data_IF_049901065987
#
_entry.id   IF_049901065987
#
_cell.length_a   1.000
_cell.length_b   1.000
_cell.length_c   1.000
_cell.angle_alpha   90.00
_cell.angle_beta   90.00
_cell.angle_gamma   90.00
#
_symmetry.space_group_name_H-M   'P 1'
#
loop_
_entity.id
_entity.type
_entity.pdbx_description
1 polymer ?
#
# COMPACT_ATOMS: atom_id res chain seq x y z
N UNK A 1 6.65 12.44 15.31
CA UNK A 1 5.67 13.26 14.25
C UNK A 1 4.41 12.78 14.46
N UNK A 2 4.14 11.62 15.13
CA UNK A 2 2.43 11.47 15.52
C UNK A 2 2.04 10.88 17.18
N UNK A 3 2.58 11.40 18.18
CA UNK A 3 2.71 11.20 19.47
C UNK A 3 1.81 11.80 19.87
N UNK A 4 1.02 12.96 19.22
CA UNK A 4 0.26 13.98 20.02
C UNK A 4 -1.43 14.37 18.83
N UNK A 5 -1.57 12.69 18.18
CA UNK A 5 -2.66 13.29 17.30
C UNK A 5 -3.22 11.82 17.70
N UNK A 6 -4.42 12.27 17.51
CA UNK A 6 -5.66 11.44 17.79
C UNK A 6 -5.22 9.51 17.00
N UNK A 7 -6.09 8.29 17.36
CA UNK A 7 -5.49 7.40 16.88
C UNK A 7 -6.09 7.24 15.60
N UNK A 8 -7.23 7.75 15.03
CA UNK A 8 -7.78 7.55 14.23
C UNK A 8 -7.12 8.24 13.29
N UNK A 9 -6.67 9.19 13.57
CA UNK A 9 -5.61 10.70 12.62
C UNK A 9 -4.33 9.94 12.21
N UNK A 10 -3.78 8.95 13.41
CA UNK A 10 -2.34 8.49 13.16
C UNK A 10 -2.28 7.39 12.32
N UNK A 11 -3.35 6.05 12.36
CA UNK A 11 -3.70 5.11 11.48
C UNK A 11 -4.08 5.81 10.14
N UNK A 12 -4.76 6.41 9.89
CA UNK A 12 -4.97 6.94 8.74
C UNK A 12 -4.10 7.51 7.73
N UNK A 13 -3.47 8.74 8.37
CA UNK A 13 -2.22 9.10 8.08
C UNK A 13 -0.74 8.04 7.69
N UNK A 14 -0.71 7.39 8.65
CA UNK A 14 0.47 6.10 8.49
C UNK A 14 -0.39 5.42 7.07
N UNK A 15 -1.33 5.01 7.07
CA UNK A 15 -1.93 4.12 5.76
C UNK A 15 -1.55 4.93 4.40
N UNK A 16 -2.21 6.11 4.64
CA UNK A 16 -2.43 6.69 3.32
C UNK A 16 -0.56 7.35 2.70
N UNK A 17 0.55 7.73 3.88
CA UNK A 17 1.62 7.66 2.97
C UNK A 17 1.56 6.28 2.87
N UNK A 18 1.69 4.74 2.90
CA UNK A 18 2.08 4.22 2.52
C UNK A 18 1.27 3.59 1.14
N UNK A 19 -0.46 3.70 0.98
CA UNK A 19 -0.68 3.70 -0.24
C UNK A 19 -0.22 5.05 -1.15
N UNK A 20 -0.10 6.23 -1.00
CA UNK A 20 0.77 6.80 -1.66
C UNK A 20 2.15 6.37 -2.36
N UNK A 21 3.07 5.58 -1.29
CA UNK A 21 4.01 5.25 -1.95
C UNK A 21 4.02 4.45 -2.97
N UNK A 22 2.91 2.97 -2.84
CA UNK A 22 2.58 2.26 -3.70
C UNK A 22 1.80 2.50 -4.74
N UNK A 23 1.49 3.63 -4.61
CA UNK A 23 0.30 4.20 -5.67
C UNK A 23 1.63 4.79 -7.20
N UNK A 24 2.46 5.32 -6.18
CA UNK A 24 3.40 5.88 -7.41
C UNK A 24 4.30 4.93 -7.60
N UNK A 25 4.81 4.23 -7.07
CA UNK A 25 5.28 3.17 -7.74
C UNK A 25 4.71 1.72 -9.29
N UNK A 26 3.01 1.77 -8.34
CA UNK A 26 2.49 1.28 -9.50
C UNK A 26 2.18 2.25 -11.18
N UNK A 27 2.07 3.31 -10.39
CA UNK A 27 1.93 4.39 -11.72
C UNK A 27 3.09 4.61 -12.82
N UNK A 28 4.39 4.44 -12.12
CA UNK A 28 5.62 4.39 -12.77
C UNK A 28 5.85 2.96 -13.55
N UNK A 29 5.65 2.08 -13.00
CA UNK A 29 5.50 0.81 -13.39
C UNK A 29 4.41 0.16 -14.70
N UNK A 30 3.22 1.12 -14.61
CA UNK A 30 2.23 1.07 -15.82
C UNK A 30 3.10 2.19 -16.84
N UNK A 31 3.45 3.52 -16.83
CA UNK A 31 3.73 4.15 -17.73
C UNK A 31 5.61 3.71 -18.23
N UNK A 32 5.78 3.07 -17.79
CA UNK A 32 7.15 2.58 -18.21
C UNK A 32 6.68 1.35 -18.98
N UNK A 33 5.71 -0.26 -18.62
CA UNK A 33 5.25 -0.57 -19.47
C UNK A 33 4.85 -0.02 -20.79
N UNK A 34 3.88 1.07 -20.64
CA UNK A 34 3.48 2.03 -21.76
C UNK A 34 4.30 2.36 -22.96
N UNK A 35 5.12 3.19 -22.39
CA UNK A 35 6.52 3.46 -23.11
C UNK A 35 7.04 2.38 -24.15
N UNK A 36 7.93 1.24 -22.66
CA UNK A 36 8.48 -0.33 -23.43
C UNK A 36 7.95 -0.63 -24.84
N UNK A 37 6.13 -0.92 -24.53
CA UNK A 37 5.42 -1.26 -25.30
C UNK A 37 5.43 -1.21 -26.64
N UNK A 38 5.48 0.47 -26.69
CA UNK A 38 5.74 1.27 -27.60
C UNK A 38 6.58 1.13 -28.76
N UNK A 39 8.17 1.38 -27.93
CA UNK A 39 8.78 1.52 -28.36
C UNK A 39 9.36 -0.50 -29.35
N UNK A 40 8.80 -1.13 -28.45
CA UNK A 40 9.05 -2.56 -29.03
C UNK A 40 8.24 -3.10 -30.18
N UNK A 41 6.78 -2.17 -30.36
CA UNK A 41 6.23 -2.10 -31.80
C UNK A 41 7.21 -1.97 -32.65
N UNK A 42 7.60 -0.41 -32.09
CA UNK A 42 8.35 0.09 -33.72
C UNK A 42 9.61 -0.62 -34.09
N UNK A 43 10.35 -0.84 -32.96
CA UNK A 43 11.52 -1.74 -33.15
C UNK A 43 11.18 -3.06 -34.26
N UNK A 44 9.83 -3.83 -33.69
CA UNK A 44 9.25 -4.68 -35.00
C UNK A 44 9.36 -4.62 -36.40
N UNK A 45 8.64 -3.42 -36.08
CA UNK A 45 8.17 -2.85 -37.76
C UNK A 45 9.32 -2.30 -38.04
N UNK A 46 10.34 -0.70 -37.86
CA UNK A 46 10.76 -0.87 -38.83
C UNK A 46 12.48 -1.44 -38.64
N UNK A 47 12.43 -2.59 -37.71
CA UNK A 47 14.07 -3.11 -38.16
C UNK A 47 13.23 -4.82 -38.17
N UNK A 48 12.57 -5.77 -37.41
CA UNK A 48 12.32 -7.07 -37.57
C UNK A 48 11.51 -7.07 -39.04
N UNK A 49 10.35 -6.68 -39.38
CA UNK A 49 9.41 -6.80 -40.34
C UNK A 49 10.10 -6.19 -41.63
N UNK A 50 11.38 -5.07 -41.56
CA UNK A 50 11.64 -4.72 -42.54
C UNK A 50 12.61 -5.20 -43.42
N UNK A 51 13.23 -6.15 -42.54
CA UNK A 51 14.19 -7.39 -42.69
C UNK A 51 13.57 -8.14 -44.11
N UNK A 52 12.55 -8.93 -43.09
CA UNK A 52 11.77 -9.53 -44.72
C UNK A 52 11.20 -8.84 -45.70
N UNK A 53 10.81 -7.55 -45.62
CA UNK A 53 10.91 -6.78 -47.20
C UNK A 53 11.76 -6.35 -47.67
N UNK A 54 13.07 -6.41 -47.35
CA UNK A 54 14.47 -5.83 -48.03
C UNK A 54 14.84 -7.81 -48.71
N UNK A 55 14.42 -8.51 -48.15
CA UNK A 55 14.82 -9.73 -48.39
C UNK A 55 13.69 -10.31 -49.42
N UNK A 56 12.56 -9.93 -49.18
CA UNK A 56 11.57 -10.03 -50.71
C UNK A 56 11.65 -9.33 -51.60
N UNK A 57 12.52 -8.14 -51.67
CA UNK A 57 12.49 -7.60 -52.63
C UNK A 57 14.02 -7.81 -53.25
N UNK A 58 14.80 -8.45 -52.48
CA UNK A 58 16.09 -8.84 -53.29
C UNK A 58 15.72 -10.47 -54.05
N UNK A 59 14.75 -11.16 -53.57
CA UNK A 59 14.92 -12.18 -54.02
C UNK A 59 13.96 -11.88 -55.30
N UNK A 60 12.67 -10.78 -55.72
CA UNK A 60 12.06 -10.86 -56.34
C UNK A 60 12.45 -10.14 -57.57
N UNK A 61 13.83 -9.01 -56.85
CA UNK A 61 14.66 -9.00 -58.07
C UNK A 61 15.55 -9.17 -59.00
N UNK A 62 16.01 -10.52 -58.13
CA UNK A 62 17.45 -11.82 -58.64
C UNK A 62 16.02 -12.47 -59.59
N UNK A 63 14.84 -12.66 -59.25
CA UNK A 63 13.88 -13.70 -59.99
C UNK A 63 13.87 -13.07 -61.16
N UNK A 64 13.36 -11.92 -60.94
CA UNK A 64 13.39 -10.41 -62.38
C UNK A 64 15.05 -10.78 -62.91
N UNK A 65 15.86 -10.12 -62.75
CA UNK A 65 17.27 -10.81 -63.24
C UNK A 65 17.16 -12.51 -64.58
N UNK A 66 16.78 -13.41 -63.47
CA UNK A 66 16.80 -14.81 -63.91
C UNK A 66 15.67 -14.62 -64.99
N UNK A 67 14.62 -14.21 -64.75
CA UNK A 67 13.96 -14.37 -66.21
C UNK A 67 13.59 -13.53 -67.72
N UNK A 68 14.66 -12.19 -67.07
CA UNK A 68 15.62 -11.89 -68.25
C UNK A 68 16.40 -12.59 -68.82
N UNK A 69 17.15 -13.16 -68.26
CA UNK A 69 18.07 -14.22 -68.49
C UNK A 69 17.50 -15.76 -70.01
N UNK A 70 16.47 -16.10 -69.21
CA UNK A 70 15.02 -16.79 -69.99
C UNK A 70 14.86 -15.71 -71.24
N UNK A 71 14.35 -14.58 -71.08
CA UNK A 71 13.92 -13.74 -72.45
C UNK A 71 15.26 -13.73 -73.48
N UNK A 72 16.53 -13.21 -73.12
CA UNK A 72 17.36 -13.40 -74.06
C UNK A 72 17.78 -14.96 -74.09
N UNK A 73 17.68 -16.09 -73.77
CA UNK A 73 18.17 -17.60 -73.83
C UNK A 73 17.62 -18.08 -74.21
N UNK A 74 16.12 -17.95 -74.49
CA UNK A 74 15.42 -19.47 -74.78
C UNK A 74 15.10 -18.79 -76.70
N UNK A 75 15.45 -20.40 -77.49
CA UNK A 75 15.51 -20.62 -78.68
C UNK A 75 13.81 -21.15 -79.37
N UNK A 76 12.69 -20.96 -77.92
CA UNK A 76 11.42 -21.55 -78.25
C UNK A 76 10.55 -20.11 -78.14
N UNK A 77 9.52 -19.76 -79.09
CA UNK A 77 8.79 -18.77 -78.66
C UNK A 77 7.93 -18.81 -77.06
N UNK A 78 7.03 -20.20 -77.18
CA UNK A 78 7.09 -20.59 -75.72
C UNK A 78 7.12 -20.31 -74.54
N UNK A 79 8.46 -20.75 -74.22
CA UNK A 79 9.26 -20.33 -73.17
C UNK A 79 9.69 -18.94 -73.55
N UNK A 80 10.01 -18.25 -74.36
CA UNK A 80 9.99 -17.01 -74.14
C UNK A 80 9.00 -15.85 -74.09
N UNK A 81 7.92 -15.97 -74.44
CA UNK A 81 6.14 -15.55 -73.52
C UNK A 81 6.21 -16.21 -72.26
N UNK A 82 6.40 -16.98 -71.61
CA UNK A 82 6.48 -17.55 -70.13
C UNK A 82 7.72 -16.97 -69.96
N UNK A 83 8.96 -16.59 -70.10
CA UNK A 83 10.26 -15.70 -69.74
C UNK A 83 9.14 -14.02 -69.58
N UNK A 84 8.87 -13.66 -70.52
CA UNK A 84 8.39 -12.49 -70.82
C UNK A 84 7.67 -11.90 -69.24
N UNK A 85 6.34 -13.11 -69.19
CA UNK A 85 5.36 -12.87 -67.94
C UNK A 85 5.86 -13.13 -66.45
N UNK A 86 6.66 -14.11 -66.19
CA UNK A 86 7.42 -14.33 -65.22
C UNK A 86 8.27 -12.83 -64.88
N UNK A 87 8.99 -11.98 -65.91
CA UNK A 87 9.89 -11.12 -65.97
C UNK A 87 8.72 -9.72 -65.17
N UNK A 88 7.45 -10.09 -66.09
CA UNK A 88 7.02 -8.78 -65.55
C UNK A 88 5.79 -8.70 -64.45
N UNK A 89 5.47 -10.06 -64.01
CA UNK A 89 5.33 -10.47 -62.48
C UNK A 89 6.26 -9.92 -61.54
N UNK A 90 7.60 -10.56 -61.43
CA UNK A 90 8.72 -10.42 -60.69
C UNK A 90 9.25 -9.00 -60.66
N UNK A 91 9.19 -8.08 -61.31
CA UNK A 91 9.19 -6.61 -61.18
C UNK A 91 8.24 -6.08 -60.37
N UNK A 92 7.07 -6.11 -60.95
CA UNK A 92 5.83 -5.66 -59.92
C UNK A 92 5.82 -6.11 -58.77
N UNK A 93 5.95 -7.10 -58.06
CA UNK A 93 6.07 -7.76 -57.00
C UNK A 93 7.20 -6.88 -56.69
N UNK A 94 8.59 -6.95 -57.34
CA UNK A 94 9.97 -6.02 -56.85
C UNK A 94 9.68 -4.81 -56.36
N UNK A 95 8.99 -4.10 -57.40
CA UNK A 95 8.50 -2.45 -56.66
C UNK A 95 8.02 -2.57 -55.35
N UNK A 96 6.59 -3.50 -55.80
CA UNK A 96 5.95 -3.00 -54.20
C UNK A 96 6.60 -3.00 -53.27
N UNK A 97 7.50 -4.49 -53.23
CA UNK A 97 8.44 -5.01 -52.15
C UNK A 97 9.27 -3.57 -51.62
N UNK A 98 9.91 -2.88 -52.39
CA UNK A 98 11.02 -1.84 -52.20
C UNK A 98 10.52 -0.80 -52.33
N UNK A 99 8.97 -0.21 -52.36
CA UNK A 99 8.26 0.85 -52.12
C UNK A 99 7.85 0.56 -50.62
N UNK A 100 7.64 -0.39 -50.05
CA UNK A 100 7.21 -0.95 -48.67
C UNK A 100 8.68 -0.38 -47.95
N UNK A 101 10.00 -1.12 -48.12
CA UNK A 101 11.16 -0.64 -47.35
C UNK A 101 11.14 0.85 -47.66
N UNK A 102 10.77 1.95 -48.83
CA UNK A 102 10.76 2.96 -48.76
C UNK A 102 10.54 3.62 -47.39
N UNK A 103 9.51 3.59 -46.87
CA UNK A 103 8.35 3.76 -45.78
C UNK A 103 8.72 3.13 -43.81
N UNK A 104 9.57 2.54 -44.13
CA UNK A 104 10.39 2.04 -42.85
C UNK A 104 12.11 2.17 -42.12
N UNK A 105 12.01 3.20 -43.60
CA UNK A 105 13.67 4.35 -43.50
C UNK A 105 13.37 4.81 -42.41
N UNK A 106 14.48 4.59 -41.71
CA UNK A 106 14.00 5.69 -40.60
C UNK A 106 15.46 7.05 -40.03
N UNK A 107 16.95 5.89 -40.50
CA UNK A 107 18.05 7.05 -40.28
C UNK A 107 18.42 8.06 -41.83
N UNK A 108 19.18 8.36 -41.67
CA UNK A 108 19.46 9.54 -42.49
C UNK A 108 20.50 8.67 -43.26
N UNK A 109 21.50 7.86 -42.42
CA UNK A 109 22.03 6.74 -43.79
C UNK A 109 21.28 6.02 -44.44
N UNK A 110 20.09 5.24 -43.95
CA UNK A 110 19.10 4.54 -44.48
C UNK A 110 18.35 4.99 -45.79
N UNK A 111 18.08 6.34 -45.39
CA UNK A 111 17.48 7.17 -46.38
C UNK A 111 18.30 7.35 -47.74
N UNK A 112 19.93 7.44 -47.19
CA UNK A 112 20.45 7.83 -48.23
C UNK A 112 20.99 6.83 -49.57
N UNK A 113 20.94 5.46 -48.42
CA UNK A 113 21.27 4.31 -49.07
C UNK A 113 20.22 3.88 -50.19
N UNK A 114 18.98 3.86 -49.51
CA UNK A 114 16.93 3.92 -50.08
C UNK A 114 17.42 4.87 -51.34
N UNK A 115 17.77 5.58 -51.58
CA UNK A 115 18.21 6.83 -52.20
C UNK A 115 18.88 6.21 -53.50
N UNK A 116 20.32 5.90 -53.23
CA UNK A 116 21.23 5.32 -53.76
C UNK A 116 20.89 4.16 -54.83
N UNK A 117 19.90 3.35 -54.26
CA UNK A 117 19.34 1.95 -54.62
C UNK A 117 18.69 2.44 -55.47
N UNK A 118 17.41 3.41 -55.32
CA UNK A 118 16.50 3.53 -56.39
C UNK A 118 17.20 4.61 -57.75
N UNK A 119 18.28 5.11 -57.71
CA UNK A 119 19.30 5.90 -58.86
C UNK A 119 19.95 4.72 -59.28
N UNK A 120 20.15 3.79 -58.68
CA UNK A 120 20.70 2.60 -59.82
C UNK A 120 19.87 1.59 -60.40
N UNK A 121 18.48 1.68 -59.75
CA UNK A 121 17.70 0.80 -60.16
C UNK A 121 16.88 1.39 -61.51
N UNK A 122 17.06 3.01 -61.59
CA UNK A 122 16.47 3.59 -62.66
C UNK A 122 17.14 3.55 -63.95
N UNK A 123 19.10 3.38 -63.83
CA UNK A 123 19.93 2.72 -64.48
C UNK A 123 19.39 1.65 -64.94
N UNK A 124 19.58 0.69 -63.87
CA UNK A 124 19.08 -0.95 -64.51
C UNK A 124 18.09 -0.83 -65.67
N UNK A 125 16.71 -0.35 -64.99
CA UNK A 125 15.78 -0.80 -65.92
C UNK A 125 16.26 -0.37 -67.10
N UNK A 126 16.52 1.17 -67.40
CA UNK A 126 16.72 1.74 -68.82
C UNK A 126 18.08 0.89 -69.32
N UNK A 127 18.88 0.41 -69.14
CA UNK A 127 19.49 -0.47 -69.42
C UNK A 127 19.26 -1.80 -69.87
N UNK A 128 17.97 -2.51 -69.33
CA UNK A 128 17.76 -3.85 -69.59
C UNK A 128 17.10 -3.88 -71.05
N UNK A 129 15.62 -2.63 -71.12
CA UNK A 129 14.98 -2.59 -71.67
C UNK A 129 15.65 -2.78 -73.34
N UNK A 130 16.40 -2.25 -74.23
CA UNK A 130 17.36 -2.20 -75.25
C UNK A 130 17.78 -4.07 -75.09
N UNK A 131 18.00 -4.40 -73.70
CA UNK A 131 18.73 -5.93 -74.03
C UNK A 131 17.67 -6.82 -74.52
N UNK A 132 16.53 -6.48 -73.70
CA UNK A 132 14.82 -7.43 -73.86
C UNK A 132 14.65 -7.21 -75.34
N UNK A 133 14.29 -5.93 -75.76
CA UNK A 133 14.07 -5.68 -76.99
C UNK A 133 14.80 -6.25 -78.55
N UNK A 134 16.28 -6.49 -78.00
CA UNK A 134 17.41 -6.82 -79.07
C UNK A 134 17.05 -8.49 -78.79
N UNK A 135 17.20 -9.30 -77.44
CA UNK A 135 17.03 -10.60 -77.14
C UNK A 135 16.03 -11.48 -76.82
N UNK A 136 14.82 -10.79 -77.07
CA UNK A 136 13.46 -11.31 -77.33
C UNK A 136 13.19 -12.17 -78.68
N UNK A 137 13.71 -12.74 -78.78
CA UNK A 137 13.72 -13.84 -80.11
C UNK A 137 14.45 -14.76 -80.38
N UNK A 138 13.83 -15.82 -81.26
CA UNK A 138 14.29 -16.58 -81.50
C UNK A 138 15.79 -16.80 -82.67
N UNK A 139 16.29 -15.84 -83.09
CA UNK A 139 17.16 -16.01 -83.49
C UNK A 139 19.09 -16.01 -82.83
N UNK A 140 19.17 -17.01 -82.76
CA UNK A 140 20.70 -17.28 -82.11
C UNK A 140 21.68 -16.12 -82.07
N UNK A 141 21.77 -15.03 -83.01
CA UNK A 141 22.47 -13.88 -83.31
C UNK A 141 22.48 -13.06 -82.33
N UNK A 142 20.71 -12.54 -82.66
CA UNK A 142 20.38 -11.86 -81.92
C UNK A 142 20.78 -11.60 -80.31
N UNK A 143 19.95 -12.86 -79.72
CA UNK A 143 20.23 -13.09 -78.72
C UNK A 143 21.38 -13.57 -77.82
N UNK A 144 22.38 -14.25 -78.91
CA UNK A 144 24.04 -13.98 -78.15
C UNK A 144 24.54 -12.46 -78.26
N UNK A 145 24.14 -11.46 -78.94
CA UNK A 145 24.35 -10.33 -78.95
C UNK A 145 23.84 -9.35 -77.33
N UNK A 146 22.49 -9.77 -77.26
CA UNK A 146 21.73 -9.38 -76.01
C UNK A 146 22.15 -10.08 -74.96
N UNK A 147 23.30 -11.49 -74.87
CA UNK A 147 23.39 -11.67 -73.70
C UNK A 147 24.90 -11.46 -73.28
N UNK A 148 26.13 -10.80 -74.45
CA UNK A 148 26.55 -10.16 -74.19
C UNK A 148 26.65 -8.67 -73.77
N UNK A 149 25.59 -8.35 -74.03
CA UNK A 149 25.19 -6.97 -73.51
C UNK A 149 25.08 -7.08 -72.38
N UNK A 150 24.32 -7.87 -71.94
CA UNK A 150 23.76 -7.69 -70.36
C UNK A 150 24.69 -8.52 -69.71
N UNK A 151 25.99 -9.06 -69.80
CA UNK A 151 26.91 -9.38 -69.38
C UNK A 151 27.89 -8.17 -68.98
N UNK A 152 28.16 -7.34 -70.35
CA UNK A 152 29.00 -6.04 -69.86
C UNK A 152 28.30 -4.97 -69.40
N UNK A 153 27.37 -4.81 -69.12
CA UNK A 153 26.34 -3.18 -69.26
C UNK A 153 25.75 -3.44 -68.02
N UNK A 154 24.33 -4.30 -67.66
CA UNK A 154 23.88 -4.95 -66.95
C UNK A 154 23.90 -5.71 -65.57
N UNK A 155 24.72 -6.75 -65.94
CA UNK A 155 24.92 -7.51 -64.81
C UNK A 155 25.98 -6.69 -63.47
N UNK A 156 27.42 -5.79 -64.02
CA UNK A 156 27.69 -4.92 -62.94
C UNK A 156 27.02 -4.21 -62.42
N UNK A 157 25.49 -3.34 -62.82
CA UNK A 157 24.43 -2.33 -62.02
C UNK A 157 23.70 -3.46 -61.06
N UNK A 158 23.17 -4.52 -62.33
CA UNK A 158 22.41 -5.63 -60.74
C UNK A 158 23.13 -6.28 -59.77
N UNK A 159 24.64 -6.37 -59.53
CA UNK A 159 26.09 -6.58 -58.47
C UNK A 159 25.90 -5.54 -57.54
N UNK A 160 25.71 -3.83 -58.02
CA UNK A 160 26.01 -3.35 -57.08
C UNK A 160 24.70 -2.83 -56.23
N UNK A 161 23.85 -3.06 -57.23
CA UNK A 161 22.35 -2.80 -56.13
C UNK A 161 22.06 -3.64 -55.29
N UNK A 162 22.57 -5.31 -55.80
CA UNK A 162 22.28 -6.09 -54.95
C UNK A 162 23.11 -5.96 -53.30
N UNK A 163 24.33 -5.74 -53.85
CA UNK A 163 25.64 -5.18 -52.26
C UNK A 163 24.62 -4.13 -51.71
N UNK A 164 24.63 -2.78 -51.94
CA UNK A 164 23.78 -2.18 -51.32
C UNK A 164 22.64 -2.26 -50.82
N UNK A 165 21.88 -3.08 -51.45
CA UNK A 165 20.44 -4.22 -50.51
C UNK A 165 20.54 -4.81 -49.41
N UNK A 166 22.04 -5.61 -49.64
CA UNK A 166 22.96 -6.31 -48.42
C UNK A 166 23.29 -5.46 -47.74
N UNK A 167 23.71 -4.42 -47.79
CA UNK A 167 24.14 -3.06 -46.90
C UNK A 167 22.97 -2.28 -46.05
N UNK A 168 22.33 -2.15 -46.57
CA UNK A 168 20.60 -1.57 -45.98
C UNK A 168 20.13 -2.92 -45.12
N UNK A 169 19.83 -3.92 -45.62
CA UNK A 169 19.47 -4.78 -44.28
C UNK A 169 20.75 -5.01 -43.16
N UNK A 170 21.82 -4.99 -43.75
CA UNK A 170 22.84 -5.31 -42.88
C UNK A 170 22.89 -4.04 -41.39
N UNK A 171 22.44 -3.02 -42.36
CA UNK A 171 22.24 -1.37 -40.81
C UNK A 171 20.94 -1.60 -40.39
N UNK A 172 19.68 -2.52 -41.00
CA UNK A 172 18.71 -2.45 -40.39
C UNK A 172 18.57 -3.66 -38.95
N UNK A 173 19.71 -4.99 -39.42
CA UNK A 173 19.95 -6.20 -38.35
C UNK A 173 20.88 -4.86 -37.41
N UNK A 174 21.90 -4.00 -37.60
CA UNK A 174 23.04 -3.66 -36.26
C UNK A 174 21.99 -2.66 -35.87
N UNK A 175 20.68 -1.47 -36.13
CA UNK A 175 20.26 -0.82 -35.71
C UNK A 175 19.09 -1.53 -34.64
N UNK A 176 18.33 -2.85 -35.28
CA UNK A 176 17.54 -3.69 -34.60
C UNK A 176 18.50 -3.81 -33.25
N UNK A 177 19.62 -4.48 -33.46
CA UNK A 177 19.91 -4.99 -32.11
C UNK A 177 20.72 -4.08 -31.01
N UNK A 178 21.19 -2.91 -31.82
CA UNK A 178 21.63 -1.83 -30.81
C UNK A 178 20.16 -1.47 -29.61
N UNK A 179 19.03 -1.32 -30.71
CA UNK A 179 17.72 -0.51 -29.99
C UNK A 179 17.21 -1.69 -29.45
N UNK A 180 17.45 -3.19 -29.64
CA UNK A 180 17.43 -4.13 -28.66
C UNK A 180 17.94 -4.30 -27.12
N UNK A 181 18.92 -4.05 -27.44
CA UNK A 181 20.06 -4.14 -26.30
C UNK A 181 19.99 -2.99 -25.44
N UNK A 182 19.50 -1.93 -25.88
CA UNK A 182 19.40 -0.40 -25.12
C UNK A 182 17.57 -0.49 -24.52
N UNK A 183 16.84 -0.97 -24.88
CA UNK A 183 15.35 -1.55 -24.65
C UNK A 183 15.58 -2.27 -23.15
N UNK A 184 16.19 -3.57 -23.75
CA UNK A 184 16.77 -4.51 -22.50
C UNK A 184 17.27 -3.62 -21.17
N UNK A 185 18.80 -2.72 -21.59
CA UNK A 185 19.00 -2.10 -20.40
C UNK A 185 18.22 -1.49 -19.56
N UNK A 186 17.13 -0.80 -20.21
CA UNK A 186 16.38 0.29 -19.70
C UNK A 186 15.33 -0.56 -19.29
N UNK A 187 14.73 -1.79 -19.38
CA UNK A 187 14.14 -2.72 -18.83
C UNK A 187 14.23 -3.14 -17.43
N UNK A 188 15.67 -3.91 -17.58
CA UNK A 188 16.75 -3.73 -16.19
C UNK A 188 16.86 -2.46 -15.37
N UNK A 189 16.83 -1.08 -15.43
CA UNK A 189 16.87 -0.55 -14.82
C UNK A 189 15.43 0.05 -13.98
N UNK A 190 14.39 0.02 -15.08
CA UNK A 190 12.95 -0.47 -14.05
C UNK A 190 12.64 -1.00 -13.62
N UNK A 191 13.20 -2.20 -13.69
CA UNK A 191 12.93 -3.80 -12.77
C UNK A 191 13.47 -3.15 -11.26
N UNK A 192 15.14 -2.83 -11.50
CA UNK A 192 15.75 -2.12 -10.38
C UNK A 192 14.98 -1.49 -9.54
N UNK A 193 14.15 0.18 -10.16
CA UNK A 193 13.43 1.34 -9.47
C UNK A 193 12.38 0.41 -8.85
N UNK A 194 11.93 -0.30 -9.58
CA UNK A 194 10.29 -0.74 -9.04
C UNK A 194 10.63 -1.66 -7.44
N UNK A 195 11.50 -2.79 -7.55
CA UNK A 195 11.79 -3.29 -6.49
C UNK A 195 12.63 -2.60 -5.57
N UNK A 196 13.31 -1.19 -5.56
CA UNK A 196 13.64 -0.74 -4.36
C UNK A 196 12.82 0.41 -3.82
N UNK A 197 11.50 0.97 -4.97
CA UNK A 197 10.40 1.74 -4.63
C UNK A 197 9.80 0.71 -3.22
N UNK A 198 9.21 -0.25 -3.95
CA UNK A 198 9.00 -1.56 -3.21
C UNK A 198 9.37 -1.96 -2.01
N UNK A 199 10.73 -1.99 -1.73
CA UNK A 199 11.66 -2.09 -0.27
C UNK A 199 11.24 -0.72 0.23
N UNK A 200 11.51 0.03 0.06
CA UNK A 200 11.32 1.39 0.59
C UNK A 200 10.04 1.47 1.36
N UNK A 201 8.60 0.91 0.16
CA UNK A 201 7.57 1.08 1.52
C UNK A 201 7.46 0.03 2.17
N UNK A 202 8.15 -1.16 1.87
CA UNK A 202 7.88 -2.00 3.21
C UNK A 202 8.74 -1.79 3.96
N UNK A 203 9.70 -1.01 4.39
CA UNK A 203 10.76 -0.35 5.65
C UNK A 203 9.69 0.41 5.92
N UNK A 204 9.13 1.51 5.44
CA UNK A 204 8.17 2.66 6.16
C UNK A 204 6.70 1.86 7.02
N UNK A 205 6.79 0.89 6.14
CA UNK A 205 5.43 0.13 6.54
C UNK A 205 5.62 -0.21 7.62
N UNK A 206 6.43 -1.22 8.03
CA UNK A 206 7.27 -1.48 9.79
C UNK A 206 7.48 -0.73 10.29
N UNK A 207 7.90 0.45 9.65
CA UNK A 207 8.63 1.13 10.88
C UNK A 207 7.32 2.01 11.53
N UNK A 208 6.07 2.66 10.59
CA UNK A 208 4.89 3.36 11.09
C UNK A 208 4.62 2.32 11.91
N UNK A 209 4.35 1.02 11.12
CA UNK A 209 3.31 -0.21 11.87
C UNK A 209 4.09 -0.37 13.33
N UNK A 210 5.55 -0.48 13.87
CA UNK A 210 5.97 -0.41 15.36
C UNK A 210 5.43 0.82 16.00
N UNK A 211 5.88 1.95 15.21
CA UNK A 211 5.53 3.48 16.01
C UNK A 211 3.93 3.53 16.53
N UNK A 212 3.38 2.95 15.56
CA UNK A 212 1.70 2.99 15.89
C UNK A 212 1.14 2.03 17.11
N UNK A 213 1.89 0.53 17.17
CA UNK A 213 1.89 -0.49 18.15
C UNK A 213 2.74 -0.22 19.45
N UNK A 214 3.56 0.04 18.91
CA UNK A 214 4.14 0.90 20.22
C UNK A 214 4.08 2.04 21.45
N UNK A 215 2.95 3.16 20.47
CA UNK A 215 2.35 4.10 21.05
C UNK A 215 0.93 3.76 21.63
N UNK A 216 -0.42 2.37 21.01
CA UNK A 216 -1.11 2.14 21.60
C UNK A 216 -1.25 0.78 22.52
N UNK A 217 -0.09 0.16 21.73
CA UNK A 217 -0.44 -1.79 22.57
C UNK A 217 0.31 -0.85 23.84
N UNK A 218 1.23 -0.68 24.12
CA UNK A 218 2.24 -0.78 25.28
C UNK A 218 1.37 0.47 26.66
N UNK A 219 0.79 1.64 26.68
CA UNK A 219 -0.04 1.98 27.60
C UNK A 219 -1.48 1.23 27.34
N UNK A 220 -1.76 0.86 26.38
CA UNK A 220 -2.90 -0.05 26.81
C UNK A 220 -2.94 -1.31 27.90
N UNK A 221 -1.90 -2.39 27.44
CA UNK A 221 -1.35 -3.00 27.91
C UNK A 221 -0.39 -2.86 29.97
N UNK A 222 -0.27 -1.41 29.84
CA UNK A 222 -0.02 -1.04 31.17
C UNK A 222 -1.10 -0.31 32.09
N UNK A 223 -2.37 -0.13 31.34
CA UNK A 223 -3.80 0.05 31.53
C UNK A 223 -4.59 -1.46 31.84
N UNK A 224 -4.49 -2.25 31.28
CA UNK A 224 -4.91 -3.56 31.62
C UNK A 224 -4.87 -4.30 32.60
N UNK A 225 -3.38 -4.30 32.71
CA UNK A 225 -2.70 -4.76 34.41
C UNK A 225 -3.11 -3.75 35.26
N UNK A 226 -2.81 -2.53 35.06
CA UNK A 226 -3.53 -2.21 36.73
C UNK A 226 -4.86 -1.90 36.43
N UNK A 227 -5.79 -2.09 36.11
CA UNK A 227 -7.19 -2.39 35.71
C UNK A 227 -7.35 -4.01 36.34
N UNK A 228 -6.76 -4.88 36.28
CA UNK A 228 -6.68 -5.87 36.96
C UNK A 228 -6.18 -5.79 38.39
N UNK A 229 -5.56 -5.14 39.09
CA UNK A 229 -4.73 -4.63 40.28
C UNK A 229 -6.74 -4.25 41.17
N UNK A 230 -6.70 -3.03 40.04
CA UNK A 230 -7.88 -2.17 41.08
C UNK A 230 -9.06 -2.88 40.84
N UNK A 231 -9.31 -4.01 40.16
CA UNK A 231 -10.67 -5.16 39.93
C UNK A 231 -10.60 -6.01 41.22
N UNK A 232 -9.34 -5.88 41.90
CA UNK A 232 -8.81 -6.74 43.59
C UNK A 232 -8.95 -6.05 44.24
N UNK A 233 -9.13 -4.93 44.32
CA UNK A 233 -9.43 -4.01 45.43
C UNK A 233 -8.52 -2.78 45.93
N UNK A 234 -7.46 -2.96 44.89
CA UNK A 234 -6.22 -1.72 45.16
C UNK A 234 -6.76 -0.30 44.07
N UNK A 235 -6.86 0.50 45.22
CA UNK A 235 -7.63 1.62 45.14
C UNK A 235 -6.49 2.68 45.08
N UNK A 236 -5.07 2.59 45.79
CA UNK A 236 -4.00 2.94 46.02
C UNK A 236 -3.29 3.59 45.55
N UNK A 237 -2.61 2.24 44.17
CA UNK A 237 -1.83 2.33 43.33
C UNK A 237 -1.78 3.25 42.16
N UNK A 238 -1.09 4.05 41.59
CA UNK A 238 -1.53 5.28 40.67
C UNK A 238 -1.71 4.34 39.23
N UNK A 239 -2.34 5.07 38.28
CA UNK A 239 -2.88 5.06 36.89
C UNK A 239 -1.41 4.74 36.34
N UNK A 240 -1.01 4.77 35.16
CA UNK A 240 0.18 4.70 34.47
C UNK A 240 0.18 6.45 33.94
N UNK A 241 1.34 7.07 34.15
CA UNK A 241 1.08 7.97 33.42
C UNK A 241 1.12 7.79 32.01
N UNK A 242 0.67 8.09 31.10
CA UNK A 242 0.68 8.31 29.24
C UNK A 242 1.17 9.71 28.70
N UNK A 243 2.16 9.57 28.13
CA UNK A 243 2.83 10.85 27.42
C UNK A 243 2.16 11.52 26.07
N UNK A 244 1.00 10.52 25.42
CA UNK A 244 0.55 11.09 24.44
C UNK A 244 -0.78 12.07 24.85
N UNK A 245 -1.38 12.91 23.65
CA UNK A 245 -2.61 13.30 23.51
C UNK A 245 -3.77 12.37 22.97
N UNK A 246 -3.66 11.45 22.98
CA UNK A 246 -4.70 10.80 22.59
C UNK A 246 -5.71 10.30 23.25
N UNK A 247 -6.54 9.40 22.55
CA UNK A 247 -7.77 8.78 23.10
C UNK A 247 -7.38 7.65 24.52
N UNK A 248 -5.99 7.38 24.47
CA UNK A 248 -5.13 6.09 25.25
C UNK A 248 -5.04 7.02 26.48
N UNK A 249 -4.52 8.29 26.35
CA UNK A 249 -4.16 9.12 27.10
C UNK A 249 -5.25 9.76 28.40
N UNK A 250 -6.22 9.72 27.16
CA UNK A 250 -7.98 10.56 28.06
C UNK A 250 -8.31 9.09 28.61
N UNK A 251 -8.60 7.95 28.32
CA UNK A 251 -8.58 6.98 28.97
C UNK A 251 -8.09 6.77 30.50
N UNK A 252 -6.51 6.61 30.43
CA UNK A 252 -5.79 6.68 31.52
C UNK A 252 -5.95 7.45 32.43
N UNK A 253 -5.91 9.03 32.07
CA UNK A 253 -6.65 10.55 33.04
C UNK A 253 -8.67 10.00 34.04
N UNK A 254 -9.33 9.85 32.59
CA UNK A 254 -10.56 9.33 33.68
C UNK A 254 -10.09 7.68 33.80
N UNK A 255 -9.58 6.84 34.22
CA UNK A 255 -9.09 5.95 35.43
C UNK A 255 -8.44 6.09 36.14
N UNK A 256 -7.89 6.93 36.17
CA UNK A 256 -7.06 7.54 37.58
C UNK A 256 -7.69 8.39 38.13
N UNK A 257 -8.83 9.44 37.69
CA UNK A 257 -10.12 10.14 38.53
C UNK A 257 -11.44 8.98 38.88
N UNK A 258 -11.60 8.22 38.62
CA UNK A 258 -11.83 7.30 38.85
C UNK A 258 -11.83 6.19 40.56
N UNK A 259 -10.56 6.50 40.04
CA UNK A 259 -9.62 5.57 41.40
C UNK A 259 -9.56 6.31 42.37
N UNK A 260 -9.10 7.44 42.12
CA UNK A 260 -8.92 8.62 43.38
C UNK A 260 -10.74 8.94 43.96
N UNK A 261 -11.61 9.10 43.36
CA UNK A 261 -12.98 9.24 43.76
C UNK A 261 -13.51 8.26 44.55
N UNK A 262 -13.09 7.25 43.94
CA UNK A 262 -13.48 5.62 44.94
C UNK A 262 -12.51 5.50 46.17
N UNK A 263 -11.13 6.00 45.85
CA UNK A 263 -10.14 5.43 47.25
C UNK A 263 -10.57 7.13 47.86
N UNK A 264 -11.16 8.37 47.69
CA UNK A 264 -11.28 8.70 48.68
C UNK A 264 -13.19 8.75 49.39
N UNK A 265 -14.03 8.14 48.32
CA UNK A 265 -14.87 7.79 49.30
C UNK A 265 -14.83 6.71 50.11
N UNK A 266 -14.09 5.59 49.61
CA UNK A 266 -14.34 4.52 50.71
C UNK A 266 -13.19 4.83 52.14
N UNK A 267 -12.17 4.80 52.04
CA UNK A 267 -11.20 5.60 52.57
C UNK A 267 -11.94 6.44 54.23
N UNK A 268 -13.06 7.30 53.42
CA UNK A 268 -14.24 8.40 54.06
C UNK A 268 -14.94 7.57 54.99
N UNK A 269 -15.65 6.59 54.37
CA UNK A 269 -16.64 5.62 54.79
C UNK A 269 -15.97 4.88 56.10
N UNK A 270 -15.13 4.38 55.78
CA UNK A 270 -14.23 3.37 56.64
C UNK A 270 -13.59 4.02 57.92
N UNK A 271 -13.27 5.58 57.75
CA UNK A 271 -13.05 6.41 59.02
C UNK A 271 -14.06 6.58 59.42
N UNK A 272 -15.48 7.04 59.30
CA UNK A 272 -16.64 7.08 59.72
C UNK A 272 -17.35 5.82 60.64
N UNK A 273 -17.57 4.47 59.81
CA UNK A 273 -17.76 3.27 60.47
C UNK A 273 -16.50 2.95 61.72
N UNK A 274 -15.13 3.87 61.29
CA UNK A 274 -14.42 3.18 62.08
C UNK A 274 -14.30 3.88 63.59
N UNK A 275 -14.69 5.18 63.33
CA UNK A 275 -15.03 6.00 64.68
C UNK A 275 -16.16 5.98 65.20
N UNK A 276 -17.22 5.30 64.40
CA UNK A 276 -18.62 4.66 65.20
C UNK A 276 -18.72 3.49 65.87
N UNK A 277 -17.57 2.79 65.70
CA UNK A 277 -17.18 1.67 66.59
C UNK A 277 -16.60 1.51 67.46
N UNK A 278 -15.82 2.36 68.00
CA UNK A 278 -15.43 3.23 68.84
C UNK A 278 -16.38 3.80 69.72
N UNK A 279 -17.75 3.83 69.30
CA UNK A 279 -18.60 5.11 70.33
C UNK A 279 -18.67 6.34 69.85
N UNK A 280 -17.91 6.31 68.96
CA UNK A 280 -17.90 8.21 68.54
C UNK A 280 -19.36 8.18 67.64
N UNK A 281 -19.60 8.72 67.69
CA UNK A 281 -21.24 8.92 67.07
C UNK A 281 -21.40 10.60 66.35
N UNK A 282 -21.04 11.38 66.87
CA UNK A 282 -20.66 12.41 66.36
C UNK A 282 -19.90 13.39 65.08
N UNK A 283 -19.58 11.67 64.61
CA UNK A 283 -18.74 12.14 63.07
C UNK A 283 -19.66 12.32 61.96
N UNK A 284 -19.01 13.07 61.44
CA UNK A 284 -19.45 13.26 59.80
C UNK A 284 -18.46 13.17 58.88
N UNK A 285 -18.70 13.19 57.25
CA UNK A 285 -18.37 13.00 56.02
C UNK A 285 -17.36 14.17 56.18
N UNK A 286 -16.38 14.08 55.87
CA UNK A 286 -14.86 15.42 55.59
C UNK A 286 -15.05 15.67 54.07
N UNK A 287 -15.95 14.46 53.49
CA UNK A 287 -15.99 14.58 51.46
C UNK A 287 -17.07 14.50 51.49
N UNK A 288 -18.34 15.39 51.74
CA UNK A 288 -19.70 15.25 51.45
C UNK A 288 -19.96 15.13 49.79
N UNK A 289 -19.37 16.38 49.23
CA UNK A 289 -19.17 16.51 47.70
C UNK A 289 -18.80 15.53 46.47
N UNK A 290 -18.37 14.04 47.32
CA UNK A 290 -17.64 13.22 47.01
C UNK A 290 -18.90 11.90 46.48
N UNK A 291 -19.78 11.88 47.50
CA UNK A 291 -20.89 11.11 47.31
C UNK A 291 -21.96 11.70 46.47
N UNK A 292 -21.70 11.28 44.68
CA UNK A 292 -22.44 12.02 43.99
C UNK A 292 -23.18 10.49 43.54
N UNK A 293 -24.87 11.04 42.92
CA UNK A 293 -25.60 9.96 42.28
C UNK A 293 -25.65 8.84 43.46
N UNK A 294 -25.01 7.49 42.95
CA UNK A 294 -25.53 6.30 43.58
C UNK A 294 -24.56 6.60 44.64
N UNK A 295 -23.62 7.02 45.16
CA UNK A 295 -22.81 6.91 45.89
C UNK A 295 -23.34 7.71 47.18
N UNK A 296 -24.30 8.95 47.10
CA UNK A 296 -25.35 9.55 48.09
C UNK A 296 -25.76 8.75 48.48
N UNK A 297 -26.04 7.42 47.97
CA UNK A 297 -27.18 5.92 48.98
C UNK A 297 -26.37 5.80 49.79
N UNK A 298 -24.86 5.49 50.14
CA UNK A 298 -23.97 5.00 50.98
C UNK A 298 -23.90 6.02 52.24
N UNK A 299 -23.43 7.46 51.91
CA UNK A 299 -23.32 8.39 52.83
C UNK A 299 -24.50 8.48 53.47
N UNK A 300 -25.75 8.20 53.08
CA UNK A 300 -27.18 8.56 53.32
C UNK A 300 -27.73 7.14 54.34
N UNK A 301 -26.84 5.93 54.07
CA UNK A 301 -27.39 4.89 54.88
C UNK A 301 -26.60 4.98 56.52
N UNK A 302 -25.28 5.70 55.73
CA UNK A 302 -24.36 5.70 57.27
C UNK A 302 -24.96 6.86 58.23
N UNK A 303 -25.48 7.66 57.88
CA UNK A 303 -26.47 9.02 58.60
C UNK A 303 -27.56 7.98 59.02
N UNK A 304 -28.43 7.40 58.45
CA UNK A 304 -29.67 6.57 58.88
C UNK A 304 -28.94 5.75 60.30
N UNK A 305 -27.87 5.10 60.07
CA UNK A 305 -27.16 3.94 61.22
C UNK A 305 -26.87 5.05 62.29
N UNK A 306 -26.21 5.60 62.31
CA UNK A 306 -25.67 6.79 62.76
C UNK A 306 -26.67 7.42 63.78
N UNK A 307 -27.55 8.02 63.29
CA UNK A 307 -28.72 8.47 64.10
C UNK A 307 -29.82 7.06 64.91
N UNK A 308 -30.09 6.49 64.11
CA UNK A 308 -30.84 5.42 65.09
C UNK A 308 -29.73 4.96 66.23
N UNK A 309 -28.31 5.26 66.10
CA UNK A 309 -27.74 4.18 67.15
C UNK A 309 -27.57 5.49 68.57
N UNK A 310 -27.53 6.56 67.84
CA UNK A 310 -27.57 8.10 68.78
C UNK A 310 -28.94 7.61 69.47
N UNK A 311 -30.39 7.53 68.76
CA UNK A 311 -31.30 7.54 69.57
C UNK A 311 -31.74 6.43 70.57
N UNK A 312 -31.11 5.35 70.14
CA UNK A 312 -30.98 4.06 71.10
C UNK A 312 -30.00 4.27 72.11
N UNK A 313 -28.97 5.21 72.42
CA UNK A 313 -27.97 5.03 73.79
C UNK A 313 -28.67 6.20 74.35
N UNK A 314 -29.18 6.91 73.59
CA UNK A 314 -30.16 7.85 74.38
C UNK A 314 -30.97 7.43 75.06
N UNK A 315 -32.33 6.46 74.67
CA UNK A 315 -33.36 5.57 75.11
C UNK A 315 -32.63 4.79 76.34
N UNK A 316 -31.34 4.09 75.89
CA UNK A 316 -30.56 3.17 77.11
C UNK A 316 -30.03 4.47 77.72
N UNK A 317 -29.65 5.33 78.21
CA UNK A 317 -29.82 6.51 78.51
C UNK A 317 -30.50 6.57 79.63
N UNK A 318 -31.78 7.06 79.21
CA UNK A 318 -32.85 7.81 79.82
C UNK A 318 -33.50 6.29 80.68
N UNK A 319 -33.03 5.06 80.18
CA UNK A 319 -33.75 3.78 80.75
C UNK A 319 -32.71 3.48 82.14
N UNK A 320 -31.60 3.61 81.85
CA UNK A 320 -30.73 3.55 82.70
C UNK A 320 -30.60 4.48 84.26
N UNK A 321 -31.14 5.94 83.83
CA UNK A 321 -31.35 7.08 84.74
C UNK A 321 -32.85 6.69 85.54
N UNK A 322 -33.85 6.48 84.37
CA UNK A 322 -35.11 6.08 85.55
C UNK A 322 -35.00 4.55 86.34
N UNK A 323 -33.94 3.31 86.26
CA UNK A 323 -33.63 2.56 86.87
C UNK A 323 -32.52 2.98 88.27
N UNK A 324 -31.75 4.46 87.26
CA UNK A 324 -31.35 4.39 88.56
C UNK A 324 -32.13 5.63 90.17
N UNK A 325 -33.27 6.65 89.58
CA UNK A 325 -33.75 7.10 90.12
C UNK A 325 -34.91 6.17 90.70
N UNK A 326 -35.14 5.17 90.42
CA UNK A 326 -36.17 3.68 91.00
C UNK A 326 -35.39 2.81 91.75
N UNK A 327 -34.16 2.69 91.68
CA UNK A 327 -33.46 1.96 92.84
C UNK A 327 -33.03 3.24 94.14
N UNK A 328 -32.86 4.59 93.46
CA UNK A 328 -33.11 5.49 94.97
C UNK A 328 -34.07 5.43 95.60
N UNK A 329 -35.43 5.49 94.98
CA UNK A 329 -36.36 5.60 95.76
C UNK A 329 -36.83 4.08 96.97
N UNK A 330 -36.43 2.96 95.99
CA UNK A 330 -36.65 2.02 96.16
C UNK A 330 -35.67 1.47 98.22
N UNK A 331 -34.16 2.25 97.91
CA UNK A 331 -33.49 2.10 99.11
C UNK A 331 -33.98 3.31 100.02
N UNK A 332 -34.64 4.37 100.00
CA UNK A 332 -35.91 5.29 100.54
C UNK A 332 -37.11 4.74 101.41
N UNK A 333 -37.37 3.68 100.67
CA UNK A 333 -38.81 3.28 100.97
C UNK A 333 -38.07 2.19 102.12
N UNK A 334 -37.20 1.30 101.55
CA UNK A 334 -36.43 0.32 102.33
C UNK A 334 -36.27 0.82 103.80
N UNK A 335 -35.09 1.69 103.87
CA UNK A 335 -34.59 2.77 104.95
C UNK A 335 -36.23 3.21 105.51
N UNK A 336 -37.08 3.77 105.20
CA UNK A 336 -37.97 3.68 106.17
C UNK A 336 -39.31 2.87 106.54
N UNK A 337 -39.07 2.10 106.11
CA UNK A 337 -39.65 0.85 106.68
C UNK A 337 -38.81 0.32 107.57
N UNK A 338 -37.06 0.07 107.64
CA UNK A 338 -36.43 -0.77 108.25
C UNK A 338 -36.81 0.39 109.87
N UNK A 339 -36.59 1.88 109.90
CA UNK A 339 -37.57 2.77 110.80
C UNK A 339 -38.66 2.42 111.22
N UNK A 340 -39.72 2.21 110.83
CA UNK A 340 -40.89 1.88 111.03
C UNK A 340 -40.96 0.82 111.69
N UNK A 341 -40.38 -0.64 110.96
CA UNK A 341 -39.74 -1.83 111.83
C UNK A 341 -39.50 -1.41 113.49
N UNK A 342 -38.62 -0.64 113.19
CA UNK A 342 -37.63 -0.30 114.69
C UNK A 342 -38.84 0.17 115.76
N UNK A 343 -39.31 1.00 115.69
CA UNK A 343 -40.17 1.87 116.24
C UNK A 343 -41.67 0.74 116.79
N UNK A 344 -42.03 0.22 115.45
CA UNK A 344 -42.58 -0.91 116.43
C UNK A 344 -42.31 -1.78 117.03
N UNK A 345 -41.39 -2.47 116.77
CA UNK A 345 -40.54 -3.22 117.82
C UNK A 345 -40.55 -2.51 119.05
N UNK A 346 -40.04 -1.54 119.34
CA UNK A 346 -40.14 -0.81 120.47
C UNK A 346 -41.16 -0.48 121.28
N UNK A 347 -42.53 -0.38 120.64
CA UNK A 347 -43.73 -0.01 121.21
C UNK A 347 -44.50 -1.60 121.79
N UNK A 348 -43.75 -2.69 121.30
CA UNK A 348 -43.73 -4.11 121.22
C UNK A 348 -43.10 -4.29 122.61
N UNK A 349 -42.25 -3.70 123.03
CA UNK A 349 -41.35 -3.81 123.99
C UNK A 349 -42.43 -2.91 125.27
N UNK A 350 -42.67 -2.12 125.42
CA UNK A 350 -43.33 -1.23 125.95
C UNK A 350 -45.26 -1.64 126.33
N UNK A 351 -45.22 -2.59 125.73
CA UNK A 351 -46.67 -3.38 126.14
C UNK A 351 -46.43 -4.53 126.94
#
# INVERSE_FOLDING_TARGET
MFENVRIKERLTKAFVMVAAITAIGAVVGLAAMLVMSNRYSSALVNYGFSQGDIGKAMITFANTRSATRGIIGFDEQGLLDDAMTEHDEQKAKFENYFATVGDVVTTSEEKALYQQISDKLQQYWAAEEPIIEQGATTDATQSTAAQQQMKESLDPIYEDIYADMIELMNTKVTEGDRLSSTLTAVSVILAIVIVAVSALAMVMANKLGNQVAKGISGPLEALGERFKMFAQGDLSTPFPEVSTQDEVADMAREAADMADKLNLIINDAGRILGLMSQGNYAVQSEHKDGYTLDFEKLIVAMRVLRDQMIETLTSIEDAANQVSAGSGNLAEASQSLAEGATDQAGAVEEL
#
